data_IF_871420250930
#
_entry.id   IF_871420250930
#
_cell.length_a   1.000
_cell.length_b   1.000
_cell.length_c   1.000
_cell.angle_alpha   90.00
_cell.angle_beta   90.00
_cell.angle_gamma   90.00
#
_symmetry.space_group_name_H-M   'P 1'
#
loop_
_entity.id
_entity.type
_entity.pdbx_description
1 polymer ?
#
# COMPACT_ATOMS: atom_id res chain seq x y z
N UNK A 1 -19.24 -60.76 -21.50
CA UNK A 1 -20.63 -59.95 -21.29
C UNK A 1 -19.60 -58.88 -21.44
N UNK A 2 -19.29 -58.05 -22.93
CA UNK A 2 -20.05 -57.47 -23.52
C UNK A 2 -21.67 -56.93 -23.02
N UNK A 3 -21.44 -55.26 -23.26
CA UNK A 3 -22.69 -54.72 -24.33
C UNK A 3 -22.31 -52.91 -24.43
N UNK A 4 -21.91 -52.96 -25.24
CA UNK A 4 -22.54 -51.90 -26.59
C UNK A 4 -22.51 -50.32 -26.16
N UNK A 5 -21.73 -49.80 -27.20
CA UNK A 5 -21.63 -48.56 -27.85
C UNK A 5 -23.05 -47.91 -28.10
N UNK A 6 -22.58 -46.35 -27.77
CA UNK A 6 -23.82 -45.59 -28.44
C UNK A 6 -22.77 -44.44 -28.81
N UNK A 7 -22.64 -44.29 -30.23
CA UNK A 7 -22.40 -43.40 -30.82
C UNK A 7 -23.54 -42.41 -31.31
N UNK A 8 -23.42 -40.96 -30.57
CA UNK A 8 -24.25 -39.90 -31.06
C UNK A 8 -23.22 -38.70 -31.89
N UNK A 9 -23.46 -38.72 -32.87
CA UNK A 9 -22.77 -37.83 -33.90
C UNK A 9 -24.17 -37.12 -33.91
N UNK A 10 -24.14 -35.91 -33.71
CA UNK A 10 -24.88 -34.27 -33.96
C UNK A 10 -23.57 -33.33 -34.90
N UNK A 11 -23.98 -33.14 -36.36
CA UNK A 11 -23.42 -32.26 -37.29
C UNK A 11 -23.76 -31.06 -36.50
N UNK A 12 -22.51 -30.05 -37.07
CA UNK A 12 -22.59 -28.74 -37.31
C UNK A 12 -23.09 -27.43 -36.34
N UNK A 13 -22.29 -27.22 -35.03
CA UNK A 13 -21.96 -26.01 -35.14
C UNK A 13 -20.53 -25.66 -34.84
N UNK A 14 -19.80 -24.97 -35.35
CA UNK A 14 -18.54 -24.04 -35.81
C UNK A 14 -18.78 -23.86 -34.22
N UNK A 15 -18.07 -23.85 -33.03
CA UNK A 15 -18.03 -22.58 -32.12
C UNK A 15 -16.88 -22.09 -33.27
N UNK A 16 -18.12 -20.63 -33.06
CA UNK A 16 -17.54 -19.46 -33.47
C UNK A 16 -16.39 -19.08 -32.52
N UNK A 17 -15.43 -19.03 -32.43
CA UNK A 17 -14.27 -18.79 -31.66
C UNK A 17 -14.27 -17.54 -31.20
N UNK A 18 -15.39 -16.91 -30.10
CA UNK A 18 -14.92 -15.58 -30.21
C UNK A 18 -13.51 -15.61 -29.64
N UNK A 19 -12.88 -15.39 -30.36
CA UNK A 19 -11.32 -14.67 -29.90
C UNK A 19 -11.32 -13.69 -29.53
N UNK A 20 -11.33 -13.55 -28.03
CA UNK A 20 -10.67 -12.97 -27.31
C UNK A 20 -9.55 -12.68 -27.68
N UNK A 21 -9.28 -11.87 -28.24
CA UNK A 21 -7.73 -11.53 -29.14
C UNK A 21 -6.86 -11.74 -27.89
N UNK A 22 -5.66 -12.20 -28.54
CA UNK A 22 -4.65 -12.39 -26.50
C UNK A 22 -4.42 -10.72 -25.95
N UNK A 23 -5.28 -11.39 -24.78
CA UNK A 23 -4.70 -10.43 -23.84
C UNK A 23 -3.47 -10.20 -23.61
N UNK A 24 -2.59 -10.00 -24.59
CA UNK A 24 -1.54 -9.90 -24.70
C UNK A 24 -0.94 -8.83 -25.74
N UNK A 25 -1.13 -7.86 -25.11
CA UNK A 25 -0.70 -6.39 -26.22
C UNK A 25 -1.34 -5.33 -25.28
N UNK A 26 -0.06 -5.57 -23.87
CA UNK A 26 0.23 -4.76 -22.93
C UNK A 26 1.70 -4.63 -22.73
N UNK A 27 2.52 -5.91 -23.89
CA UNK A 27 3.99 -5.42 -23.55
C UNK A 27 4.30 -4.03 -23.67
N UNK A 28 4.70 -3.45 -23.21
CA UNK A 28 6.03 -2.56 -22.98
C UNK A 28 6.28 -1.33 -22.75
N UNK A 29 4.95 -0.38 -22.37
CA UNK A 29 5.23 0.84 -21.46
C UNK A 29 4.34 1.27 -20.19
N UNK A 30 4.92 0.79 -19.37
CA UNK A 30 4.08 1.47 -18.05
C UNK A 30 2.97 0.40 -17.01
N UNK A 31 2.92 -1.14 -17.46
CA UNK A 31 2.29 -1.83 -16.80
C UNK A 31 3.10 -2.17 -15.19
N UNK A 32 2.87 -1.30 -14.44
CA UNK A 32 3.32 -1.73 -13.04
C UNK A 32 2.04 -2.28 -12.07
N UNK A 33 2.74 -3.44 -11.96
CA UNK A 33 2.28 -4.45 -10.80
C UNK A 33 2.58 -4.18 -9.43
N UNK A 34 2.16 -3.44 -8.67
CA UNK A 34 2.49 -3.05 -7.20
C UNK A 34 1.08 -4.66 -6.01
N UNK A 35 2.39 -5.09 -5.34
CA UNK A 35 1.74 -5.92 -4.27
C UNK A 35 1.39 -5.15 -3.32
N UNK A 36 -0.14 -5.86 -2.82
CA UNK A 36 -0.87 -4.91 -1.87
C UNK A 36 -0.48 -6.12 -0.69
N UNK A 37 0.46 -5.14 0.29
CA UNK A 37 0.69 -5.85 1.61
C UNK A 37 0.30 -5.18 2.31
N UNK A 38 -0.57 -5.24 3.63
CA UNK A 38 -0.39 -4.79 4.80
C UNK A 38 0.89 -5.02 5.68
N UNK A 39 1.25 -3.75 6.41
CA UNK A 39 2.63 -3.68 7.34
C UNK A 39 1.96 -3.56 8.18
N UNK A 40 2.18 -4.61 9.59
CA UNK A 40 1.61 -4.61 10.61
C UNK A 40 2.04 -2.96 11.70
N UNK A 41 1.49 -2.49 12.68
CA UNK A 41 1.69 -0.79 13.35
C UNK A 41 2.80 -1.01 13.86
N UNK A 42 3.31 -0.67 13.80
CA UNK A 42 4.84 -0.15 14.95
C UNK A 42 4.36 0.11 15.74
N UNK A 43 5.09 -0.13 17.39
CA UNK A 43 4.59 0.06 18.46
C UNK A 43 5.21 1.55 18.84
N UNK A 44 6.01 2.43 18.18
CA UNK A 44 5.71 3.99 18.14
C UNK A 44 6.54 4.54 16.41
N UNK A 45 6.75 5.35 16.65
CA UNK A 45 7.75 6.20 15.17
C UNK A 45 8.73 7.01 15.52
N UNK A 46 9.30 7.00 17.30
CA UNK A 46 10.19 7.73 17.37
C UNK A 46 11.58 6.74 18.02
N UNK A 47 12.98 7.09 18.12
CA UNK A 47 13.74 6.14 18.67
C UNK A 47 14.04 5.88 20.19
N UNK A 48 13.84 4.89 20.33
CA UNK A 48 13.97 5.06 21.96
C UNK A 48 14.28 5.66 23.02
N UNK A 49 15.72 5.70 22.99
CA UNK A 49 16.61 6.57 23.76
C UNK A 49 16.91 8.10 22.75
N UNK A 50 16.26 8.58 23.69
CA UNK A 50 16.85 10.81 23.56
C UNK A 50 15.46 11.21 22.51
N UNK A 51 14.87 10.58 21.83
CA UNK A 51 13.44 10.57 21.02
C UNK A 51 14.23 11.67 19.56
N UNK A 52 15.20 11.51 19.55
CA UNK A 52 15.77 12.27 18.10
C UNK A 52 15.77 11.80 16.94
N UNK A 53 15.29 10.73 16.44
CA UNK A 53 15.02 10.06 15.19
C UNK A 53 13.30 9.86 15.18
N UNK A 54 13.05 10.22 14.22
CA UNK A 54 11.43 10.19 14.18
C UNK A 54 11.47 9.61 12.33
N UNK A 55 10.40 8.43 12.15
CA UNK A 55 9.83 8.00 10.61
C UNK A 55 8.43 8.62 10.66
N UNK A 56 8.06 8.90 9.00
CA UNK A 56 6.89 9.57 9.14
C UNK A 56 6.35 9.06 7.94
N UNK A 57 5.00 9.25 7.35
CA UNK A 57 4.83 8.96 6.00
C UNK A 57 4.57 7.65 6.21
N UNK A 58 4.89 6.79 4.72
CA UNK A 58 4.92 5.59 4.64
C UNK A 58 5.51 5.04 5.00
N UNK A 59 6.91 5.12 5.54
CA UNK A 59 8.10 4.39 6.44
C UNK A 59 6.88 3.92 7.70
N UNK A 60 6.32 4.98 8.53
CA UNK A 60 5.57 4.91 9.63
C UNK A 60 4.21 4.43 9.36
N UNK A 61 3.21 4.13 8.49
CA UNK A 61 2.19 3.81 8.28
C UNK A 61 1.59 3.42 7.03
N UNK A 62 2.80 2.86 6.20
CA UNK A 62 2.39 2.68 4.85
C UNK A 62 0.68 2.37 4.08
N UNK A 63 0.43 2.82 3.72
CA UNK A 63 -1.37 3.01 3.88
C UNK A 63 -1.50 2.32 2.07
N UNK A 64 -2.04 1.45 2.15
CA UNK A 64 -2.85 0.59 0.52
C UNK A 64 -3.19 1.91 -0.28
N UNK A 65 -3.02 1.53 -1.79
CA UNK A 65 -3.12 2.57 -2.37
C UNK A 65 -4.71 3.13 -3.00
N UNK A 66 -5.42 1.97 -2.41
CA UNK A 66 -6.80 1.87 -2.55
C UNK A 66 -7.55 3.05 -1.78
N UNK A 67 -6.85 3.96 -0.77
CA UNK A 67 -7.41 4.50 0.05
C UNK A 67 -7.75 5.76 -0.40
N UNK A 68 -6.53 6.37 -1.39
CA UNK A 68 -6.13 7.42 -1.41
C UNK A 68 -5.36 8.50 -0.81
N UNK A 69 -5.64 8.26 0.85
CA UNK A 69 -5.07 9.13 1.96
C UNK A 69 -3.46 9.29 2.48
N UNK A 70 -2.93 8.14 1.82
CA UNK A 70 -1.35 8.07 1.88
C UNK A 70 0.06 9.23 2.04
N UNK A 71 -0.78 9.74 0.75
CA UNK A 71 0.23 11.53 0.43
C UNK A 71 -0.13 12.20 1.36
N UNK A 72 -1.48 12.52 1.55
CA UNK A 72 -2.08 13.86 2.69
C UNK A 72 -1.74 13.12 4.16
N UNK A 73 -1.92 11.87 4.31
CA UNK A 73 -1.16 11.65 5.65
C UNK A 73 0.03 11.75 6.11
N UNK A 74 0.73 11.67 4.98
CA UNK A 74 2.45 12.07 4.90
C UNK A 74 2.11 13.74 5.27
N UNK A 75 1.81 14.38 4.36
CA UNK A 75 2.14 15.97 4.90
C UNK A 75 0.98 15.72 6.27
N UNK A 76 0.41 15.63 6.71
CA UNK A 76 -0.25 16.04 8.09
C UNK A 76 0.97 15.50 9.66
N UNK A 77 1.81 14.33 9.03
CA UNK A 77 3.00 14.19 9.64
C UNK A 77 4.32 15.41 10.09
N UNK A 78 4.00 15.53 8.63
CA UNK A 78 5.41 16.54 8.30
C UNK A 78 5.11 17.65 9.35
N UNK A 79 4.05 18.21 9.21
CA UNK A 79 3.22 19.81 9.24
C UNK A 79 2.93 19.39 10.74
N UNK A 80 2.65 18.51 11.32
CA UNK A 80 2.35 18.51 13.06
C UNK A 80 3.75 18.35 13.69
N UNK A 81 4.77 17.88 12.94
CA UNK A 81 6.32 17.62 13.37
C UNK A 81 6.52 18.86 13.28
N UNK A 82 6.90 19.68 12.32
CA UNK A 82 7.23 20.82 12.42
C UNK A 82 6.80 21.88 12.91
N UNK A 83 5.06 21.95 13.30
CA UNK A 83 4.86 23.16 14.55
C UNK A 83 5.29 22.62 15.95
N UNK A 84 5.20 21.10 15.91
CA UNK A 84 6.02 20.51 17.40
C UNK A 84 7.50 21.55 17.34
N UNK A 85 8.25 21.20 16.54
CA UNK A 85 9.92 21.94 16.59
C UNK A 85 9.74 23.25 16.77
N UNK A 86 8.69 24.36 16.20
CA UNK A 86 9.28 25.41 16.13
C UNK A 86 8.40 25.67 17.87
N UNK A 87 7.44 24.81 17.95
CA UNK A 87 7.09 25.75 19.37
C UNK A 87 8.44 24.68 20.70
N UNK A 88 8.83 24.00 20.42
CA UNK A 88 10.14 23.96 21.17
C UNK A 88 11.19 24.63 21.30
N UNK A 89 11.21 25.20 20.12
CA UNK A 89 12.41 26.28 19.81
C UNK A 89 12.08 27.83 20.48
N UNK A 90 10.60 27.96 20.42
CA UNK A 90 10.00 28.85 20.83
C UNK A 90 9.95 29.21 22.95
N UNK A 91 9.78 27.40 23.24
CA UNK A 91 9.44 27.42 24.62
C UNK A 91 10.37 25.80 25.48
N UNK A 92 11.56 26.02 24.84
CA UNK A 92 12.68 25.41 25.13
C UNK A 92 12.82 24.79 26.42
N UNK A 93 13.01 25.75 27.66
CA UNK A 93 12.95 25.94 28.83
C UNK A 93 11.71 24.90 29.69
N UNK A 94 10.31 24.92 28.96
CA UNK A 94 9.03 24.49 29.69
C UNK A 94 8.81 23.13 29.04
N UNK A 95 9.64 22.53 27.71
CA UNK A 95 8.99 21.13 26.87
C UNK A 95 10.18 20.45 26.29
N UNK A 96 10.74 19.80 27.10
CA UNK A 96 11.74 18.58 26.45
C UNK A 96 11.64 18.08 25.62
N UNK A 97 12.71 17.47 24.63
CA UNK A 97 12.13 16.21 23.34
C UNK A 97 11.97 15.42 23.75
N UNK A 98 12.70 14.80 24.75
CA UNK A 98 12.35 13.59 25.54
C UNK A 98 10.45 13.29 25.81
N UNK A 99 9.67 14.21 26.04
CA UNK A 99 8.38 14.42 26.54
C UNK A 99 7.57 14.71 25.19
N UNK A 100 8.27 15.89 24.25
CA UNK A 100 7.59 16.16 23.48
C UNK A 100 7.56 14.70 22.46
N UNK A 101 8.24 13.83 22.20
CA UNK A 101 8.47 12.97 21.34
C UNK A 101 7.73 11.78 21.92
N UNK A 102 7.43 11.40 22.92
CA UNK A 102 6.76 10.55 23.71
C UNK A 102 5.54 9.39 23.07
N UNK A 103 5.36 10.08 21.46
CA UNK A 103 4.10 8.67 20.39
C UNK A 103 5.18 8.05 20.09
#
# INVERSE_FOLDING_TARGET
MVELAQTGHQPGVSPSRRRCGPVGLLADKALKIWPFRSLLRLEGWTSAAHRRVVILGGAAHAIPPTTGQGAAQAFEDVFSLALLVARLQEHGEKLRWEDALAF
#
